data_IF_889286632638
#
_entry.id   IF_889286632638
#
_cell.length_a   1.000
_cell.length_b   1.000
_cell.length_c   1.000
_cell.angle_alpha   90.00
_cell.angle_beta   90.00
_cell.angle_gamma   90.00
#
_symmetry.space_group_name_H-M   'P 1'
#
loop_
_entity.id
_entity.type
_entity.pdbx_description
1 polymer ?
#
# COMPACT_ATOMS: atom_id res chain seq x y z
N UNK A 1 3.38 -1.90 -12.21
CA UNK A 1 4.44 -2.74 -10.89
C UNK A 1 5.75 -3.06 -10.88
N UNK A 2 6.68 -2.46 -9.90
CA UNK A 2 7.75 -3.26 -10.24
C UNK A 2 8.30 -4.33 -8.93
N UNK A 3 8.36 -5.53 -9.10
CA UNK A 3 8.85 -6.03 -8.08
C UNK A 3 10.00 -5.98 -7.50
N UNK A 4 10.99 -5.62 -7.73
CA UNK A 4 11.91 -5.03 -7.11
C UNK A 4 11.74 -3.50 -6.39
N UNK A 5 10.81 -2.80 -6.94
CA UNK A 5 10.96 -1.19 -6.57
C UNK A 5 10.55 -0.96 -4.94
N UNK A 6 9.92 -0.57 -5.00
CA UNK A 6 9.76 -0.05 -2.91
C UNK A 6 8.13 -0.17 -2.49
N UNK A 7 8.30 -0.59 -1.22
CA UNK A 7 6.83 -1.01 -1.24
C UNK A 7 6.61 0.28 -0.15
N UNK A 8 5.46 0.94 -0.75
CA UNK A 8 5.06 2.25 0.09
C UNK A 8 4.19 1.95 1.02
N UNK A 9 4.39 2.69 2.58
CA UNK A 9 3.18 2.43 3.39
C UNK A 9 2.91 3.70 4.22
N UNK A 10 1.75 4.51 3.27
CA UNK A 10 0.95 5.29 3.83
C UNK A 10 0.50 5.07 5.70
N UNK A 11 0.40 5.74 6.32
CA UNK A 11 0.20 5.53 7.94
C UNK A 11 0.48 6.73 8.98
N UNK A 12 -0.81 7.36 9.00
CA UNK A 12 -0.29 8.47 10.07
C UNK A 12 0.09 8.24 11.17
N UNK A 13 0.01 7.34 12.27
CA UNK A 13 0.20 6.72 13.21
C UNK A 13 1.27 6.46 13.27
N UNK A 14 2.10 7.16 14.40
CA UNK A 14 3.13 6.90 14.67
C UNK A 14 3.82 5.60 15.16
N UNK A 15 3.02 4.61 16.14
CA UNK A 15 3.11 3.53 16.73
C UNK A 15 3.18 2.82 15.66
N UNK A 16 2.07 2.46 14.80
CA UNK A 16 1.74 1.80 13.94
C UNK A 16 2.80 1.82 13.12
N UNK A 17 3.51 2.98 13.01
CA UNK A 17 4.46 3.01 11.71
C UNK A 17 5.59 1.98 12.03
N UNK A 18 5.88 2.49 13.36
CA UNK A 18 6.85 2.10 14.00
C UNK A 18 7.01 0.18 14.33
N UNK A 19 5.62 0.09 14.37
CA UNK A 19 5.34 -2.22 14.55
C UNK A 19 5.44 -2.32 12.76
N UNK A 20 4.93 -1.59 11.93
CA UNK A 20 5.27 -1.98 10.59
C UNK A 20 6.83 -1.74 10.11
N UNK A 21 7.59 -0.70 10.62
CA UNK A 21 8.73 -0.76 10.51
C UNK A 21 9.39 -2.14 10.85
N UNK A 22 9.26 -2.38 12.10
CA UNK A 22 9.63 -3.76 12.92
C UNK A 22 9.49 -5.19 12.37
N UNK A 23 7.98 -5.50 11.56
CA UNK A 23 7.94 -6.15 10.66
C UNK A 23 8.53 -6.62 9.59
N UNK A 24 8.72 -5.33 9.01
CA UNK A 24 9.41 -5.19 7.59
C UNK A 24 10.78 -5.58 7.79
N UNK A 25 11.94 -5.24 8.96
CA UNK A 25 13.10 -5.41 8.81
C UNK A 25 13.49 -6.71 8.95
N UNK A 26 12.04 -7.63 10.15
CA UNK A 26 12.30 -8.84 10.44
C UNK A 26 12.04 -9.79 9.30
N UNK A 27 11.54 -9.39 7.91
CA UNK A 27 11.24 -10.10 7.10
C UNK A 27 12.24 -10.06 5.74
N UNK A 28 12.80 -8.99 6.03
CA UNK A 28 14.26 -8.80 5.48
C UNK A 28 14.09 -8.59 3.56
N UNK A 29 13.47 -7.93 3.43
CA UNK A 29 12.76 -7.58 1.67
C UNK A 29 14.22 -6.62 1.50
N UNK A 30 14.49 -7.13 -0.43
CA UNK A 30 15.26 -6.27 -0.52
C UNK A 30 14.86 -5.24 -1.01
N UNK A 31 13.77 -5.19 -1.05
CA UNK A 31 12.49 -3.47 -1.65
C UNK A 31 12.58 -2.77 -0.99
N UNK A 32 12.88 -1.71 -0.70
CA UNK A 32 13.23 -0.46 0.09
C UNK A 32 11.36 -0.13 0.59
N UNK A 33 12.10 0.19 1.76
CA UNK A 33 10.10 0.58 2.76
C UNK A 33 10.37 1.83 2.43
N UNK A 34 9.75 3.06 2.22
CA UNK A 34 9.03 4.22 2.15
C UNK A 34 7.96 4.44 3.13
N UNK A 35 7.83 5.08 4.22
CA UNK A 35 6.98 5.68 4.70
C UNK A 35 6.29 7.12 4.45
N UNK A 36 4.96 7.36 4.45
CA UNK A 36 4.26 8.32 4.69
C UNK A 36 3.48 8.74 5.83
N UNK A 37 3.27 9.64 6.07
CA UNK A 37 2.48 9.89 7.26
C UNK A 37 0.91 10.76 6.67
N UNK A 38 0.86 11.55 5.58
CA UNK A 38 0.16 11.95 4.65
C UNK A 38 0.16 11.43 3.63
N UNK A 39 -1.09 11.70 2.91
CA UNK A 39 -1.38 10.89 1.07
C UNK A 39 -1.07 12.08 0.32
N UNK A 40 -0.91 13.23 0.84
CA UNK A 40 -0.40 14.31 -0.28
C UNK A 40 0.70 14.07 -0.86
N UNK A 41 1.73 13.61 0.18
CA UNK A 41 3.04 13.27 0.45
C UNK A 41 3.03 12.62 -0.55
N UNK A 42 3.08 11.07 0.11
CA UNK A 42 2.61 10.17 -0.85
C UNK A 42 2.07 10.20 -2.57
N UNK A 43 1.04 10.92 -2.92
CA UNK A 43 0.64 11.37 -4.28
C UNK A 43 1.89 12.20 -4.70
N UNK A 44 2.41 13.39 -4.15
CA UNK A 44 3.42 14.09 -4.57
C UNK A 44 4.50 13.25 -5.09
N UNK A 45 5.45 12.00 -4.38
CA UNK A 45 6.37 11.13 -4.76
C UNK A 45 5.47 10.33 -5.74
N UNK A 46 4.43 9.80 -6.15
CA UNK A 46 4.24 8.79 -6.90
C UNK A 46 4.16 9.52 -8.12
N UNK A 47 3.84 10.73 -8.42
CA UNK A 47 3.81 11.51 -9.50
C UNK A 47 4.95 11.79 -9.53
N UNK A 48 5.71 12.28 -8.95
CA UNK A 48 7.15 12.75 -9.46
C UNK A 48 8.59 11.71 -9.62
N UNK A 49 8.00 10.90 -8.97
CA UNK A 49 9.34 9.82 -8.73
C UNK A 49 9.49 8.69 -10.37
N UNK A 50 10.69 8.18 -10.60
CA UNK A 50 10.56 7.80 -11.99
C UNK A 50 10.79 6.05 -11.29
N UNK A 51 11.06 6.02 -10.19
CA UNK A 51 11.05 4.74 -9.75
C UNK A 51 9.41 4.40 -9.35
N UNK A 52 9.35 2.92 -10.24
CA UNK A 52 7.76 2.34 -10.19
C UNK A 52 7.86 1.55 -8.89
N UNK A 53 6.95 1.79 -7.76
CA UNK A 53 6.85 1.11 -6.26
C UNK A 53 6.14 -0.39 -6.87
N UNK A 54 6.56 -1.17 -6.11
CA UNK A 54 5.84 -2.97 -5.93
C UNK A 54 4.48 -2.55 -5.53
N UNK A 55 3.90 -2.06 -4.25
CA UNK A 55 3.04 -2.61 -4.11
C UNK A 55 2.90 -0.92 -2.68
N UNK A 56 1.20 -0.52 -2.50
CA UNK A 56 1.03 0.21 -1.65
C UNK A 56 0.20 -0.14 -0.82
N UNK A 57 0.79 -0.35 0.67
CA UNK A 57 -0.45 -0.36 1.59
C UNK A 57 -0.31 1.17 2.21
N UNK A 58 -2.16 1.09 2.55
CA UNK A 58 -2.48 2.75 2.80
C UNK A 58 -3.27 2.40 3.97
N UNK A 59 -3.51 3.15 4.69
CA UNK A 59 -4.62 3.56 6.27
C UNK A 59 -6.06 4.39 5.28
N UNK A 60 -6.70 3.81 5.92
CA UNK A 60 -8.12 5.38 5.17
C UNK A 60 -8.40 6.63 5.60
N UNK A 61 -8.36 6.07 6.94
CA UNK A 61 -8.57 7.27 8.27
C UNK A 61 -7.40 8.13 8.39
N UNK A 62 -6.99 9.33 7.61
CA UNK A 62 -6.19 10.28 7.73
C UNK A 62 -6.13 11.50 7.03
N UNK A 63 -5.52 12.61 8.04
CA UNK A 63 -6.56 13.78 8.00
C UNK A 63 -5.86 14.57 6.73
N UNK A 64 -6.75 15.21 6.26
CA UNK A 64 -6.92 16.09 4.66
C UNK A 64 -6.94 15.04 3.63
N UNK A 65 -6.44 14.34 3.35
CA UNK A 65 -6.51 13.31 2.31
C UNK A 65 -6.75 12.00 2.84
N UNK A 66 -7.68 11.15 2.81
CA UNK A 66 -7.61 10.26 3.34
C UNK A 66 -7.40 8.99 2.56
N UNK A 67 -7.46 7.56 2.82
CA UNK A 67 -7.16 6.59 1.76
C UNK A 67 -8.03 6.40 0.81
N UNK A 68 -9.29 7.31 1.06
CA UNK A 68 -10.05 6.63 -0.15
C UNK A 68 -9.71 7.88 -1.23
N UNK A 69 -9.68 9.24 -0.82
CA UNK A 69 -9.17 9.75 -2.09
C UNK A 69 -8.03 9.82 -2.45
N UNK A 70 -6.79 9.41 -1.73
CA UNK A 70 -6.10 9.49 -2.07
C UNK A 70 -5.86 8.48 -3.16
N UNK A 71 -6.74 7.31 -3.23
CA UNK A 71 -6.88 5.66 -4.05
C UNK A 71 -7.31 6.20 -5.32
N UNK A 72 -8.46 7.46 -5.27
CA UNK A 72 -9.36 7.65 -6.02
C UNK A 72 -8.21 8.05 -7.48
N UNK A 73 -7.40 9.17 -6.72
CA UNK A 73 -6.56 10.56 -7.14
C UNK A 73 -5.46 9.46 -7.89
N UNK A 74 -5.23 8.51 -7.59
CA UNK A 74 -4.03 7.66 -8.76
C UNK A 74 -4.92 6.64 -9.15
N UNK A 75 -5.84 6.54 -9.47
CA UNK A 75 -7.04 5.65 -10.32
C UNK A 75 -6.99 6.68 -11.52
N UNK A 76 -7.47 7.73 -11.19
CA UNK A 76 -7.39 8.95 -12.12
C UNK A 76 -6.47 9.09 -12.75
N UNK A 77 -5.50 9.12 -12.61
CA UNK A 77 -3.92 9.61 -13.02
C UNK A 77 -3.97 8.43 -13.95
N UNK A 78 -3.45 8.95 -15.13
CA UNK A 78 -3.29 7.79 -16.09
C UNK A 78 -2.17 7.05 -16.36
N UNK A 79 -0.52 7.93 -15.93
CA UNK A 79 0.21 7.48 -16.03
C UNK A 79 0.62 6.45 -15.24
N UNK A 80 -0.16 7.02 -13.54
CA UNK A 80 -0.15 5.69 -12.47
C UNK A 80 -0.55 4.60 -12.58
N UNK A 81 -1.99 4.79 -13.06
CA UNK A 81 -3.07 3.74 -13.57
C UNK A 81 -2.08 2.46 -14.39
N UNK A 82 -1.39 3.25 -15.28
CA UNK A 82 -0.84 2.31 -16.45
C UNK A 82 0.59 1.57 -15.44
N UNK A 83 0.66 1.98 -14.60
CA UNK A 83 2.29 1.70 -13.32
C UNK A 83 1.52 0.40 -12.97
N UNK A 84 0.41 -0.43 -13.12
CA UNK A 84 -0.85 -1.21 -12.58
C UNK A 84 -0.01 -1.37 -10.80
N UNK A 85 0.30 -0.27 -9.72
CA UNK A 85 0.81 -1.14 -8.68
C UNK A 85 -0.40 -1.42 -8.29
N UNK A 86 -0.07 -2.22 -7.32
CA UNK A 86 -1.57 -3.07 -6.14
C UNK A 86 -1.30 -1.65 -5.01
N UNK A 87 -2.76 -1.18 -4.84
CA UNK A 87 -3.06 -0.69 -3.92
C UNK A 87 -4.20 -2.02 -2.75
N UNK A 88 -3.57 -1.50 -1.60
CA UNK A 88 -4.02 -2.34 -0.49
C UNK A 88 -4.68 -1.42 0.72
N UNK A 89 -5.98 -1.53 0.95
CA UNK A 89 -5.74 -0.68 2.49
C UNK A 89 -5.21 -1.96 3.62
N UNK A 90 -4.85 -1.04 4.70
CA UNK A 90 -4.87 -1.85 5.84
C UNK A 90 -4.70 -1.07 6.60
N UNK A 91 -5.89 -1.15 7.47
CA UNK A 91 -6.83 -0.41 8.42
C UNK A 91 -7.20 -1.08 9.67
N UNK A 92 -7.33 -0.46 10.71
CA UNK A 92 -7.56 -0.53 12.11
C UNK A 92 -8.87 -1.26 12.36
N UNK A 93 -10.04 -0.47 10.92
CA UNK A 93 -11.84 -1.17 10.73
C UNK A 93 -12.03 -1.18 9.78
N UNK A 94 -13.23 -2.37 9.99
CA UNK A 94 -13.93 -2.81 8.53
C UNK A 94 -15.61 -2.46 8.73
N UNK A 95 -15.71 -1.00 8.09
CA UNK A 95 -16.81 -0.99 8.53
C UNK A 95 -17.59 -1.23 6.60
N UNK A 96 -18.39 -2.23 7.03
CA UNK A 96 -18.94 -2.73 5.51
C UNK A 96 -19.25 -1.71 4.59
N UNK A 97 -19.54 -0.37 4.55
CA UNK A 97 -19.72 0.33 3.83
C UNK A 97 -18.34 1.31 2.91
N UNK A 98 -17.24 1.14 3.87
CA UNK A 98 -16.24 1.50 3.25
C UNK A 98 -15.57 0.25 2.57
N UNK A 99 -15.92 -0.89 2.88
CA UNK A 99 -15.14 -2.23 2.14
C UNK A 99 -15.65 -1.56 0.60
N UNK A 100 -17.45 -1.99 0.86
CA UNK A 100 -17.56 -1.44 -0.54
C UNK A 100 -16.99 -0.55 -1.33
N UNK A 101 -16.63 0.62 -1.02
CA UNK A 101 -16.52 1.89 -1.96
C UNK A 101 -15.16 1.72 -2.03
N UNK A 102 -14.30 0.71 -1.00
CA UNK A 102 -12.79 0.71 -1.61
C UNK A 102 -12.77 -0.31 -2.72
N UNK A 103 -13.40 -1.56 -2.82
CA UNK A 103 -13.83 -2.40 -3.65
C UNK A 103 -14.65 -1.70 -5.53
N UNK A 104 -14.82 -0.17 -4.82
CA UNK A 104 -15.75 0.34 -6.15
C UNK A 104 -14.39 1.23 -6.62
N UNK A 105 -13.50 1.24 -6.12
CA UNK A 105 -12.18 2.26 -6.65
C UNK A 105 -10.81 1.51 -6.96
N UNK A 106 -11.72 0.20 -7.13
CA UNK A 106 -10.60 -0.50 -8.05
C UNK A 106 -9.33 -1.65 -6.97
N UNK A 107 -9.23 -1.39 -5.90
CA UNK A 107 -8.29 -1.31 -5.01
C UNK A 107 -7.97 -3.00 -5.17
N UNK A 108 -6.92 -3.42 -4.59
CA UNK A 108 -6.46 -5.20 -4.93
C UNK A 108 -6.80 -5.81 -3.43
N UNK A 109 -7.13 -5.19 -2.52
CA UNK A 109 -6.91 -5.72 -1.31
C UNK A 109 -7.70 -4.77 -0.08
N UNK A 110 -8.55 -5.76 1.05
CA UNK A 110 -8.43 -4.46 1.88
C UNK A 110 -8.44 -5.47 3.29
N UNK A 111 -7.58 -5.13 4.22
CA UNK A 111 -7.51 -5.63 5.16
C UNK A 111 -7.66 -4.80 6.99
N UNK A 112 -7.41 -5.66 7.36
CA UNK A 112 -7.58 -5.28 9.34
C UNK A 112 -6.81 -5.89 9.95
N UNK A 113 -5.74 -4.48 10.38
CA UNK A 113 -4.65 -4.62 10.77
C UNK A 113 -5.03 -5.84 11.81
N UNK A 114 -4.52 -6.96 12.44
CA UNK A 114 -4.84 -7.28 13.80
C UNK A 114 -4.01 -6.40 15.08
N UNK A 115 -4.15 -6.99 15.91
CA UNK A 115 -3.24 -6.25 16.77
C UNK A 115 -1.91 -7.29 17.33
N UNK A 116 -2.13 -8.68 17.53
CA UNK A 116 -0.68 -8.99 16.96
C UNK A 116 0.13 -8.68 16.16
N UNK A 117 1.25 -8.40 16.72
CA UNK A 117 2.61 -8.58 16.14
C UNK A 117 2.92 -9.89 14.79
N UNK A 118 2.88 -10.94 15.50
CA UNK A 118 3.12 -12.21 14.99
C UNK A 118 1.89 -12.32 13.42
N UNK A 119 0.47 -12.12 14.11
CA UNK A 119 -0.70 -11.89 12.95
C UNK A 119 -0.18 -11.13 11.98
N UNK A 120 0.11 -9.77 11.97
CA UNK A 120 0.54 -8.69 11.01
C UNK A 120 1.70 -9.56 10.10
N UNK A 121 2.66 -9.83 10.83
CA UNK A 121 3.38 -10.44 10.15
C UNK A 121 3.13 -11.39 9.11
N UNK A 122 2.36 -12.21 9.41
CA UNK A 122 1.94 -13.42 8.42
C UNK A 122 1.18 -12.66 7.55
N UNK A 123 0.53 -11.81 7.81
CA UNK A 123 -0.77 -10.95 7.00
C UNK A 123 0.67 -10.46 5.71
N UNK A 124 1.45 -9.74 5.81
CA UNK A 124 2.52 -9.18 5.19
C UNK A 124 2.83 -9.78 4.25
N UNK A 125 3.23 -11.55 4.79
CA UNK A 125 4.18 -12.43 4.39
C UNK A 125 3.54 -12.57 3.35
N UNK A 126 2.10 -12.80 3.43
CA UNK A 126 0.99 -13.46 2.63
C UNK A 126 0.65 -12.22 1.61
N UNK A 127 0.59 -11.35 1.54
CA UNK A 127 0.36 -10.09 0.22
C UNK A 127 1.61 -10.09 -0.43
N UNK A 128 2.65 -9.99 0.31
CA UNK A 128 4.11 -9.55 -0.88
C UNK A 128 4.57 -11.25 -1.48
N UNK A 129 3.70 -12.29 -1.16
CA UNK A 129 4.34 -13.53 -1.62
C UNK A 129 3.56 -13.35 -2.77
N UNK A 130 2.15 -13.58 -2.66
CA UNK A 130 1.23 -13.65 -3.52
C UNK A 130 1.48 -12.18 -5.01
N UNK A 131 1.69 -11.13 -4.45
CA UNK A 131 2.13 -10.21 -5.42
C UNK A 131 3.58 -10.27 -6.15
N UNK A 132 4.53 -11.18 -5.08
CA UNK A 132 5.71 -11.44 -6.18
C UNK A 132 5.28 -12.85 -7.28
N UNK A 133 4.61 -13.48 -6.62
CA UNK A 133 4.17 -14.68 -7.46
C UNK A 133 3.71 -14.35 -9.07
N UNK A 134 2.83 -13.15 -8.62
CA UNK A 134 1.71 -12.42 -10.01
C UNK A 134 2.81 -12.08 -11.10
N UNK A 135 2.43 -12.26 -12.28
CA UNK A 135 2.84 -11.70 -13.64
C UNK A 135 2.71 -10.35 -13.43
N UNK A 136 3.84 -9.29 -13.66
CA UNK A 136 4.00 -8.06 -13.64
C UNK A 136 3.70 -7.71 -15.43
N UNK A 137 3.39 -6.31 -15.53
CA UNK A 137 3.33 -5.74 -16.93
C UNK A 137 4.85 -5.43 -17.41
N UNK A 138 5.93 -5.43 -17.10
CA UNK A 138 6.74 -5.09 -17.32
C UNK A 138 7.59 -6.19 -17.09
N UNK A 139 7.31 -7.50 -17.08
CA UNK A 139 8.19 -8.70 -17.02
C UNK A 139 7.92 -8.87 -18.30
N UNK A 140 7.40 -8.42 -19.02
CA UNK A 140 7.13 -8.62 -20.88
C UNK A 140 8.17 -8.08 -21.50
N UNK A 141 8.92 -7.29 -20.81
CA UNK A 141 9.52 -6.16 -22.10
C UNK A 141 11.02 -6.90 -22.91
#
# INVERSE_FOLDING_TARGET
>A
MNKGGPIIIIEDDLDDQETLSDVFKSLDYKNEIIFFSEGEKALEYLISTNVEPFIIFSDINMPRLSGMELRGKIHENEDLRLKSIPYLFFTTSAEQKHVVDAYSKSIQGFFVKPTDYTAIKEIIKTIVGYWQSCVSPNYIK
#
